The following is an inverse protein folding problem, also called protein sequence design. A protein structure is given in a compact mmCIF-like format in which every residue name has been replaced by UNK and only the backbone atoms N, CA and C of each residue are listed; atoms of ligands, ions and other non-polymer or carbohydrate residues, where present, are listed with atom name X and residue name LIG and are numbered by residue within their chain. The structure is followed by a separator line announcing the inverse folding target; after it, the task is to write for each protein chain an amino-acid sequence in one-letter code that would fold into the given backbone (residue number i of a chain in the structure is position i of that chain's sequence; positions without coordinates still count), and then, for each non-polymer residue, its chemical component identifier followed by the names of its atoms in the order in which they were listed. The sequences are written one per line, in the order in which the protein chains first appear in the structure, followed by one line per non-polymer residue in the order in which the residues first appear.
data_IF_775152641786
#
_entry.id   IF_775152641786
#
_cell.length_a   1.000
_cell.length_b   1.000
_cell.length_c   1.000
_cell.angle_alpha   90.00
_cell.angle_beta   90.00
_cell.angle_gamma   90.00
#
_symmetry.space_group_name_H-M   'P 1'
#
loop_
_entity.id
_entity.type
_entity.pdbx_description
1 polymer ?
#
# COMPACT_ATOMS: atom_id res chain seq x y z
N UNK A 1 40.68 8.56 -32.07
CA UNK A 1 39.50 7.33 -32.22
C UNK A 1 38.95 7.21 -31.09
N UNK A 2 37.74 8.52 -30.94
CA UNK A 2 36.82 8.08 -29.59
C UNK A 2 35.63 7.06 -30.15
N UNK A 3 35.39 6.00 -28.47
CA UNK A 3 34.05 5.57 -28.20
C UNK A 3 34.48 5.19 -26.47
N UNK A 4 34.41 5.78 -25.76
CA UNK A 4 32.99 6.06 -24.58
C UNK A 4 32.32 4.55 -24.15
N UNK A 5 32.11 4.47 -23.23
CA UNK A 5 31.14 3.51 -22.51
C UNK A 5 31.19 3.02 -21.15
N UNK A 6 30.94 3.94 -20.19
CA UNK A 6 30.42 3.94 -19.15
C UNK A 6 30.07 2.19 -17.92
N UNK A 7 30.50 2.55 -16.55
CA UNK A 7 30.03 2.00 -15.64
C UNK A 7 28.95 2.30 -15.07
N UNK A 8 27.86 1.86 -14.79
CA UNK A 8 26.56 1.82 -14.60
C UNK A 8 26.09 1.55 -13.07
N UNK A 9 26.48 1.79 -11.86
CA UNK A 9 26.02 1.20 -10.47
C UNK A 9 25.58 2.02 -10.25
N UNK A 10 24.15 2.83 -10.34
CA UNK A 10 23.08 3.99 -10.33
C UNK A 10 22.61 2.76 -8.99
N UNK A 11 22.87 3.09 -7.70
CA UNK A 11 22.55 2.18 -6.19
C UNK A 11 21.64 3.43 -6.39
N UNK A 12 19.94 2.97 -6.81
CA UNK A 12 18.70 3.14 -6.77
C UNK A 12 18.19 3.56 -4.89
N UNK A 13 19.13 4.46 -4.59
CA UNK A 13 18.46 4.89 -3.07
C UNK A 13 17.13 5.40 -3.50
N UNK A 14 16.38 4.44 -3.12
CA UNK A 14 15.06 5.23 -2.48
C UNK A 14 14.51 5.64 -1.10
N UNK A 15 14.89 7.16 -1.61
CA UNK A 15 14.37 8.15 -0.26
C UNK A 15 13.24 8.73 -0.85
N UNK A 16 12.50 7.74 0.04
CA UNK A 16 11.15 8.52 0.49
C UNK A 16 11.13 9.03 1.67
N UNK A 17 11.32 10.69 1.23
CA UNK A 17 10.83 11.02 2.45
C UNK A 17 9.33 11.05 3.00
N UNK A 18 9.47 9.74 3.95
CA UNK A 18 8.33 10.19 4.65
C UNK A 18 8.46 11.03 5.46
N UNK A 19 7.57 11.78 5.22
CA UNK A 19 6.92 13.16 6.57
C UNK A 19 7.02 12.01 7.56
N UNK A 20 7.78 12.12 8.35
CA UNK A 20 7.92 11.86 9.74
C UNK A 20 7.23 12.82 10.69
N UNK A 21 5.80 12.58 10.73
CA UNK A 21 5.31 12.97 11.82
C UNK A 21 5.90 12.94 13.30
N UNK A 22 6.75 14.17 13.52
CA UNK A 22 7.69 13.92 14.91
C UNK A 22 6.75 14.22 16.04
N UNK A 23 6.70 12.96 16.63
CA UNK A 23 5.57 12.51 17.80
C UNK A 23 6.36 13.16 19.04
N UNK A 24 6.31 14.31 19.07
CA UNK A 24 7.02 14.98 20.94
C UNK A 24 5.74 15.23 21.81
N UNK A 25 5.79 14.01 22.06
CA UNK A 25 5.31 13.89 23.82
C UNK A 25 5.51 14.90 24.55
N UNK A 26 4.93 16.16 24.92
CA UNK A 26 5.75 16.69 25.88
C UNK A 26 4.77 17.19 26.80
N UNK A 27 5.26 16.31 28.37
CA UNK A 27 4.46 16.21 29.29
C UNK A 27 4.55 17.68 30.27
N UNK A 28 3.78 18.15 30.72
CA UNK A 28 3.06 19.06 31.52
C UNK A 28 4.03 19.99 31.89
N UNK A 29 3.80 21.25 31.28
CA UNK A 29 4.59 22.44 31.95
C UNK A 29 4.78 23.87 31.15
N UNK A 30 4.46 24.14 30.01
CA UNK A 30 4.79 24.99 29.50
C UNK A 30 3.92 25.62 29.02
N UNK A 31 3.60 27.32 29.27
CA UNK A 31 2.49 28.17 28.92
C UNK A 31 2.74 28.32 27.36
N UNK A 32 1.58 27.85 26.94
CA UNK A 32 1.43 27.57 25.47
C UNK A 32 0.59 28.66 24.95
N UNK A 33 1.49 29.60 24.79
CA UNK A 33 1.41 30.95 23.96
C UNK A 33 0.42 30.33 22.73
N UNK A 34 -1.01 30.57 22.36
CA UNK A 34 -1.88 30.38 20.92
C UNK A 34 -0.70 31.89 20.13
N UNK A 35 -0.44 30.50 18.25
CA UNK A 35 0.28 31.80 18.08
C UNK A 35 -0.59 32.85 17.24
N UNK A 36 0.00 34.21 17.93
CA UNK A 36 -0.54 35.63 17.60
C UNK A 36 -0.77 35.09 15.79
N UNK A 37 -1.87 35.60 15.14
CA UNK A 37 -2.42 35.42 13.74
C UNK A 37 -1.34 36.92 13.47
N UNK A 38 0.01 36.09 12.45
CA UNK A 38 0.93 36.69 12.57
C UNK A 38 0.81 36.50 10.44
N UNK A 39 1.12 37.47 9.62
CA UNK A 39 1.49 37.39 8.42
C UNK A 39 2.52 36.63 7.99
N UNK A 40 2.31 35.93 6.90
CA UNK A 40 2.68 34.79 6.59
C UNK A 40 2.71 33.37 6.88
N UNK A 41 1.26 32.80 6.81
CA UNK A 41 1.05 31.63 6.86
C UNK A 41 1.54 30.47 6.62
N UNK A 42 2.88 29.36 6.81
CA UNK A 42 3.28 28.52 6.42
C UNK A 42 2.35 27.18 6.58
N UNK A 43 1.07 27.15 7.05
CA UNK A 43 0.57 26.30 7.15
C UNK A 43 0.89 25.25 8.83
N UNK A 44 1.51 26.14 9.32
CA UNK A 44 1.85 25.94 10.97
C UNK A 44 -0.13 25.68 11.03
N UNK A 45 -0.24 24.79 12.05
CA UNK A 45 -1.35 24.37 12.33
C UNK A 45 -1.56 24.23 14.05
N UNK A 46 -2.25 24.58 15.08
CA UNK A 46 -2.30 23.94 16.31
C UNK A 46 -3.74 23.36 16.55
N UNK A 47 -3.71 22.13 17.14
CA UNK A 47 -5.49 21.77 17.31
C UNK A 47 -5.25 20.91 18.66
N UNK A 48 -6.30 21.15 19.09
CA UNK A 48 -6.67 20.93 20.51
C UNK A 48 -7.44 20.03 20.21
N UNK A 49 -7.08 18.50 20.46
CA UNK A 49 -8.59 16.99 20.59
C UNK A 49 -8.94 17.48 21.82
N UNK A 50 -10.21 16.76 21.73
CA UNK A 50 -11.12 16.35 23.09
C UNK A 50 -10.78 15.39 23.70
N UNK A 51 -9.55 14.63 24.31
CA UNK A 51 -9.00 14.13 25.08
C UNK A 51 -7.90 15.26 25.62
N UNK A 52 -7.53 16.18 25.72
CA UNK A 52 -7.05 16.98 25.96
C UNK A 52 -5.35 17.10 24.98
N UNK A 53 -5.62 16.47 24.15
CA UNK A 53 -3.97 15.93 23.52
C UNK A 53 -3.92 17.49 22.73
N UNK A 54 -2.72 18.09 22.31
CA UNK A 54 -2.77 19.32 21.57
C UNK A 54 -1.40 18.68 20.43
N UNK A 55 -2.02 19.08 18.98
CA UNK A 55 -1.62 18.72 18.07
C UNK A 55 -0.57 19.88 17.30
N UNK A 56 0.63 19.63 16.84
CA UNK A 56 1.27 20.50 16.39
C UNK A 56 1.24 20.15 15.10
N UNK A 57 1.12 20.68 13.88
CA UNK A 57 1.70 20.44 12.21
C UNK A 57 2.43 21.48 12.15
N UNK A 58 3.78 21.36 11.96
CA UNK A 58 4.71 21.66 11.48
C UNK A 58 4.22 22.57 9.85
N UNK A 59 4.51 23.89 9.92
CA UNK A 59 4.62 24.47 8.75
C UNK A 59 5.50 23.53 7.39
N UNK A 60 5.43 24.19 6.47
CA UNK A 60 6.68 24.16 5.30
C UNK A 60 7.60 25.38 5.30
N UNK A 61 8.85 25.01 5.21
CA UNK A 61 9.63 26.01 4.59
C UNK A 61 9.92 26.69 3.81
N UNK A 62 10.12 27.61 3.57
CA UNK A 62 10.55 28.40 2.27
C UNK A 62 11.49 27.77 1.54
N UNK A 63 12.61 27.07 2.20
CA UNK A 63 13.53 26.37 1.18
C UNK A 63 12.78 24.68 0.97
N UNK A 64 12.21 24.17 1.78
CA UNK A 64 11.43 23.15 1.05
C UNK A 64 10.26 23.48 -0.37
N UNK A 65 9.46 24.41 0.06
CA UNK A 65 8.65 24.79 -0.55
C UNK A 65 9.41 24.61 -2.22
N UNK A 66 10.48 25.71 -2.34
CA UNK A 66 11.30 26.27 -3.50
C UNK A 66 12.07 24.68 -4.25
N UNK A 67 12.44 24.22 -3.29
CA UNK A 67 13.03 22.66 -3.77
C UNK A 67 12.37 21.84 -4.34
N UNK A 68 11.06 21.66 -3.86
CA UNK A 68 9.49 20.90 -4.49
C UNK A 68 9.43 21.41 -5.32
N UNK A 69 9.44 23.08 -5.29
CA UNK A 69 9.05 23.89 -7.22
C UNK A 69 9.83 23.55 -7.96
N UNK A 70 11.15 23.45 -7.63
CA UNK A 70 11.89 22.95 -8.97
C UNK A 70 12.01 21.52 -9.29
N UNK A 71 12.28 20.25 -8.32
CA UNK A 71 12.07 19.87 -9.16
C UNK A 71 10.43 19.24 -9.15
N UNK A 72 9.32 19.69 -8.89
CA UNK A 72 8.55 19.51 -9.81
C UNK A 72 8.37 20.23 -11.13
N UNK A 73 9.17 21.20 -11.52
CA UNK A 73 9.36 21.87 -12.58
C UNK A 73 10.48 21.62 -13.45
N UNK A 74 11.55 20.44 -13.34
CA UNK A 74 12.72 19.71 -13.75
C UNK A 74 12.37 18.40 -13.69
N UNK A 75 11.29 17.28 -13.47
CA UNK A 75 10.83 16.67 -13.58
C UNK A 75 9.73 16.33 -14.08
N UNK A 76 8.69 17.21 -14.07
CA UNK A 76 7.38 17.14 -13.88
C UNK A 76 6.51 16.27 -12.49
N UNK A 77 5.45 16.27 -13.39
CA UNK A 77 4.24 15.43 -11.99
C UNK A 77 5.03 14.06 -11.99
N UNK A 78 5.49 13.31 -10.54
CA UNK A 78 5.56 12.07 -10.97
C UNK A 78 4.00 11.25 -11.02
N UNK A 79 3.99 10.82 -12.55
CA UNK A 79 3.41 9.96 -12.77
C UNK A 79 3.30 8.31 -11.76
N UNK A 80 2.44 7.65 -11.49
CA UNK A 80 2.89 6.40 -10.78
C UNK A 80 2.79 5.52 -11.41
N UNK A 81 3.35 4.65 -12.24
CA UNK A 81 3.12 3.46 -13.06
C UNK A 81 2.09 3.00 -12.75
N UNK A 82 0.91 2.74 -13.29
CA UNK A 82 -0.45 2.14 -12.92
C UNK A 82 0.30 0.11 -12.66
N UNK A 83 1.30 -0.33 -12.96
CA UNK A 83 1.72 -1.61 -13.29
C UNK A 83 1.93 -1.83 -11.68
N UNK A 84 2.73 -0.87 -10.99
CA UNK A 84 3.31 -0.96 -9.79
C UNK A 84 2.72 -1.77 -8.74
N UNK A 85 1.15 -2.02 -8.95
CA UNK A 85 0.44 -2.83 -7.84
C UNK A 85 0.55 -4.49 -8.30
N UNK A 86 0.19 -4.37 -9.76
CA UNK A 86 0.41 -5.68 -10.32
C UNK A 86 1.81 -6.57 -10.21
N UNK A 87 2.75 -6.09 -10.79
CA UNK A 87 4.25 -6.45 -10.52
C UNK A 87 4.75 -6.66 -9.05
N UNK A 88 4.07 -6.20 -7.93
CA UNK A 88 4.32 -6.14 -6.56
C UNK A 88 3.11 -7.62 -6.35
N UNK A 89 2.39 -8.06 -7.06
CA UNK A 89 1.54 -9.14 -6.84
C UNK A 89 2.35 -10.33 -7.63
N UNK A 90 2.97 -9.87 -8.94
CA UNK A 90 3.47 -10.80 -9.49
C UNK A 90 4.66 -11.16 -9.08
N UNK A 91 5.63 -10.03 -8.50
CA UNK A 91 6.98 -10.49 -7.44
C UNK A 91 6.52 -11.37 -6.30
N UNK A 92 5.66 -10.97 -5.83
CA UNK A 92 5.26 -11.80 -4.57
C UNK A 92 4.79 -12.46 -5.18
N UNK A 93 3.56 -13.37 -5.90
CA UNK A 93 3.35 -14.81 -6.19
C UNK A 93 5.12 -15.11 -6.99
N UNK A 94 5.61 -14.99 -7.55
CA UNK A 94 6.59 -15.84 -8.21
C UNK A 94 7.55 -15.63 -6.78
N UNK A 95 8.15 -14.89 -5.89
CA UNK A 95 8.90 -15.57 -4.81
C UNK A 95 8.39 -16.32 -3.65
N UNK A 96 6.90 -16.17 -3.73
CA UNK A 96 6.33 -16.68 -2.50
C UNK A 96 6.52 -18.07 -2.83
N UNK A 97 6.98 -18.96 -3.25
CA UNK A 97 6.69 -20.93 -3.03
C UNK A 97 8.21 -20.74 -2.82
N UNK A 98 8.40 -20.22 -1.58
CA UNK A 98 9.84 -20.36 -0.53
C UNK A 98 8.81 -21.01 0.25
N UNK A 99 9.46 -21.89 1.13
CA UNK A 99 8.55 -22.62 2.54
C UNK A 99 8.19 -21.37 3.45
N UNK A 100 8.66 -20.56 3.81
CA UNK A 100 9.32 -19.79 4.54
C UNK A 100 8.22 -18.16 4.83
N UNK A 101 7.72 -18.59 3.81
CA UNK A 101 6.88 -16.76 3.75
C UNK A 101 5.23 -17.16 4.16
N UNK A 102 5.31 -16.01 4.99
CA UNK A 102 3.80 -16.19 6.08
C UNK A 102 3.07 -15.08 5.36
N UNK A 103 2.34 -14.49 4.83
CA UNK A 103 1.15 -13.24 4.63
C UNK A 103 1.05 -12.63 5.59
N UNK A 104 0.37 -13.60 6.65
CA UNK A 104 0.05 -12.85 7.86
C UNK A 104 0.88 -12.08 8.85
N UNK A 105 2.35 -11.90 8.69
CA UNK A 105 3.39 -11.82 9.21
C UNK A 105 3.90 -9.99 8.52
N UNK A 106 3.12 -9.79 7.40
CA UNK A 106 3.94 -8.70 6.34
C UNK A 106 3.31 -7.49 6.75
N UNK A 107 3.67 -6.80 6.54
CA UNK A 107 3.18 -4.96 6.75
C UNK A 107 1.82 -4.96 6.69
N UNK A 108 1.06 -4.28 7.16
CA UNK A 108 -0.39 -3.94 6.67
C UNK A 108 -0.60 -3.19 4.98
N UNK A 109 0.39 -2.23 5.00
CA UNK A 109 0.15 -2.31 3.37
C UNK A 109 0.17 -2.65 2.48
N UNK A 110 1.16 -3.49 2.92
CA UNK A 110 2.10 -5.26 1.56
C UNK A 110 0.19 -5.83 1.37
N UNK A 111 -0.11 -6.35 2.51
CA UNK A 111 -1.28 -7.29 2.37
C UNK A 111 -2.32 -6.51 1.84
N UNK A 112 -3.13 -5.37 2.08
CA UNK A 112 -3.67 -4.44 0.97
C UNK A 112 -3.22 -4.35 -0.32
N UNK A 113 -1.67 -4.22 -0.90
CA UNK A 113 -0.96 -4.22 -1.76
C UNK A 113 -1.53 -5.17 -2.81
N UNK A 114 -1.70 -6.29 -1.92
CA UNK A 114 -2.05 -8.04 -2.34
C UNK A 114 -3.00 -7.94 -3.44
N UNK A 115 -4.28 -8.00 -2.17
CA UNK A 115 -5.45 -7.77 -2.25
C UNK A 115 -5.67 -7.10 -3.60
N UNK A 116 -5.75 -5.47 -3.39
CA UNK A 116 -5.82 -4.74 -4.58
C UNK A 116 -4.72 -5.18 -5.93
N UNK A 117 -4.15 -6.15 -5.88
CA UNK A 117 -3.55 -6.63 -7.34
C UNK A 117 -4.66 -7.57 -7.49
N UNK A 118 -4.90 -8.18 -6.51
CA UNK A 118 -6.13 -9.54 -7.27
C UNK A 118 -7.41 -9.03 -8.09
N UNK A 119 -7.87 -8.00 -7.30
CA UNK A 119 -8.98 -7.22 -7.67
C UNK A 119 -8.40 -6.73 -9.10
N UNK A 120 -7.35 -6.40 -9.10
CA UNK A 120 -6.91 -5.61 -10.55
C UNK A 120 -7.14 -6.49 -11.62
N UNK A 121 -6.23 -7.72 -11.12
CA UNK A 121 -6.16 -8.91 -11.82
C UNK A 121 -8.16 -9.35 -12.69
N UNK A 122 -8.82 -9.37 -11.45
CA UNK A 122 -9.91 -9.78 -11.98
C UNK A 122 -11.06 -7.78 -13.11
N UNK A 123 -10.61 -7.50 -12.77
CA UNK A 123 -10.76 -6.20 -13.66
C UNK A 123 -10.22 -6.30 -15.02
N UNK A 124 -8.81 -6.96 -15.06
CA UNK A 124 -8.20 -7.38 -16.33
C UNK A 124 -8.59 -8.36 -17.32
N UNK A 125 -9.62 -9.35 -16.44
CA UNK A 125 -10.17 -10.05 -17.19
C UNK A 125 -9.48 -11.67 -17.08
N UNK A 126 -8.50 -11.29 -16.18
CA UNK A 126 -7.94 -12.75 -15.88
C UNK A 126 -8.48 -13.41 -14.60
N UNK A 127 -9.67 -13.86 -15.01
CA UNK A 127 -10.29 -14.47 -14.07
C UNK A 127 -9.74 -16.15 -13.51
N UNK A 128 -8.74 -16.67 -14.34
CA UNK A 128 -8.43 -18.08 -14.27
C UNK A 128 -7.65 -18.05 -12.87
N UNK A 129 -6.58 -16.86 -13.66
CA UNK A 129 -5.16 -16.24 -13.09
C UNK A 129 -5.37 -15.81 -11.49
N UNK A 130 -6.68 -14.85 -11.34
CA UNK A 130 -7.12 -14.50 -9.95
C UNK A 130 -7.42 -15.55 -8.95
N UNK A 131 -8.03 -16.54 -9.74
CA UNK A 131 -8.54 -17.43 -8.92
C UNK A 131 -7.52 -18.20 -8.21
N UNK A 132 -6.29 -18.74 -8.88
CA UNK A 132 -5.32 -19.56 -8.63
C UNK A 132 -5.00 -18.34 -7.65
N UNK A 133 -4.46 -17.34 -7.70
CA UNK A 133 -3.73 -16.68 -7.20
C UNK A 133 -4.20 -16.53 -5.48
N UNK A 134 -5.74 -16.14 -5.49
CA UNK A 134 -6.53 -16.56 -4.24
C UNK A 134 -6.50 -17.87 -3.54
N UNK A 135 -6.11 -18.53 -4.20
CA UNK A 135 -6.14 -19.88 -3.85
C UNK A 135 -4.77 -20.27 -3.04
N UNK A 136 -3.32 -19.30 -3.87
CA UNK A 136 -2.12 -19.48 -3.18
C UNK A 136 -1.92 -18.87 -1.77
N UNK A 137 -2.79 -18.34 -1.53
CA UNK A 137 -3.03 -17.31 -0.41
C UNK A 137 -3.66 -17.70 0.52
N UNK A 138 -5.02 -18.52 0.09
CA UNK A 138 -5.44 -19.05 1.67
C UNK A 138 -4.61 -20.45 1.85
N UNK A 139 -4.22 -20.79 0.91
CA UNK A 139 -3.15 -22.06 1.57
C UNK A 139 -2.16 -21.71 2.26
N UNK A 140 -1.50 -20.38 1.88
CA UNK A 140 -0.60 -19.42 2.41
C UNK A 140 -1.01 -19.02 3.82
N UNK A 141 -2.58 -18.56 4.08
CA UNK A 141 -2.84 -18.45 5.30
C UNK A 141 -2.75 -19.91 6.00
N UNK A 142 -3.12 -20.81 5.74
CA UNK A 142 -3.57 -21.98 6.50
C UNK A 142 -2.69 -22.84 6.76
N UNK A 143 -1.83 -22.63 5.92
CA UNK A 143 0.00 -23.36 6.46
C UNK A 143 0.21 -22.94 7.60
N UNK A 144 0.44 -21.27 7.89
CA UNK A 144 1.30 -20.42 9.06
C UNK A 144 0.35 -20.40 10.32
N UNK A 145 -1.42 -21.09 9.86
CA UNK A 145 -2.14 -20.92 10.71
C UNK A 145 -3.14 -22.26 10.89
N UNK A 146 -2.46 -23.27 11.27
CA UNK A 146 -3.12 -25.03 11.03
C UNK A 146 -4.16 -25.16 11.88
N UNK A 147 -4.78 -24.28 12.75
CA UNK A 147 -5.69 -24.13 14.10
C UNK A 147 -6.44 -23.17 13.71
N UNK A 148 -6.27 -22.13 12.82
CA UNK A 148 -7.19 -20.81 12.95
C UNK A 148 -8.70 -21.05 12.83
N UNK A 149 -9.13 -20.32 14.67
CA UNK A 149 -10.49 -19.88 14.82
C UNK A 149 -10.41 -18.44 14.04
N UNK A 150 -11.16 -18.18 13.18
CA UNK A 150 -11.71 -17.31 12.48
C UNK A 150 -12.92 -15.99 13.31
N UNK A 151 -13.31 -16.88 14.12
CA UNK A 151 -14.16 -16.32 15.36
C UNK A 151 -13.48 -15.97 16.12
N UNK A 152 -12.08 -16.31 16.69
CA UNK A 152 -11.82 -15.21 17.97
C UNK A 152 -11.22 -14.31 17.71
N UNK A 153 -11.28 -13.13 18.37
CA UNK A 153 -11.23 -11.68 18.52
C UNK A 153 -10.17 -11.16 17.53
N UNK A 154 -9.20 -11.80 18.45
CA UNK A 154 -7.37 -11.93 17.99
C UNK A 154 -7.46 -11.96 16.65
N UNK A 155 -8.39 -12.58 15.89
CA UNK A 155 -7.96 -12.86 14.70
C UNK A 155 -8.68 -12.06 13.32
N UNK A 156 -9.46 -10.97 14.23
CA UNK A 156 -10.39 -9.99 13.11
C UNK A 156 -9.81 -9.35 12.09
N UNK A 157 -8.49 -9.33 12.19
CA UNK A 157 -8.11 -9.16 10.70
C UNK A 157 -7.82 -9.86 9.96
N UNK A 158 -7.54 -10.98 10.28
CA UNK A 158 -7.64 -12.41 9.15
C UNK A 158 -8.81 -12.86 8.63
N UNK A 159 -10.05 -12.56 9.39
CA UNK A 159 -11.47 -12.97 9.10
C UNK A 159 -11.61 -11.65 8.03
N UNK A 160 -10.86 -10.48 8.00
CA UNK A 160 -11.31 -9.54 6.80
C UNK A 160 -10.99 -10.21 5.82
N UNK A 161 -9.59 -10.54 5.56
CA UNK A 161 -8.54 -10.45 4.75
C UNK A 161 -9.24 -11.66 4.05
N UNK A 162 -9.31 -13.00 4.66
CA UNK A 162 -10.61 -14.39 4.16
C UNK A 162 -11.62 -14.07 3.81
N UNK A 163 -12.28 -13.00 4.15
CA UNK A 163 -13.73 -12.84 3.49
C UNK A 163 -13.32 -11.84 2.15
N UNK A 164 -12.41 -11.00 2.23
CA UNK A 164 -11.79 -10.20 0.86
C UNK A 164 -11.70 -11.42 -0.20
N UNK A 165 -10.72 -12.32 0.50
CA UNK A 165 -10.57 -13.26 -0.25
C UNK A 165 -11.39 -14.06 -1.29
N UNK A 166 -12.29 -14.38 -0.53
CA UNK A 166 -13.69 -15.10 -0.41
C UNK A 166 -14.69 -14.49 -1.46
N UNK A 167 -14.49 -13.32 -1.55
CA UNK A 167 -15.34 -12.22 -2.29
C UNK A 167 -14.80 -12.52 -3.35
N UNK A 168 -13.57 -11.89 -3.82
CA UNK A 168 -12.76 -11.86 -4.95
C UNK A 168 -12.94 -13.28 -5.71
N UNK A 169 -12.93 -14.50 -4.79
CA UNK A 169 -12.76 -15.84 -5.63
C UNK A 169 -14.07 -16.19 -6.38
N UNK A 170 -15.45 -15.96 -5.35
CA UNK A 170 -16.76 -15.88 -5.64
C UNK A 170 -16.98 -15.20 -6.49
N UNK A 171 -16.51 -13.80 -7.41
CA UNK A 171 -16.48 -12.86 -8.41
C UNK A 171 -15.79 -13.56 -9.72
N UNK A 172 -14.53 -14.18 -9.60
CA UNK A 172 -13.56 -14.64 -10.65
C UNK A 172 -14.37 -15.66 -11.14
N UNK A 173 -14.98 -16.70 -10.36
CA UNK A 173 -15.66 -18.24 -10.72
C UNK A 173 -16.81 -17.72 -11.23
N UNK A 174 -17.89 -16.35 -10.94
CA UNK A 174 -18.61 -16.59 -11.32
C UNK A 174 -18.89 -15.86 -12.60
N UNK A 175 -17.21 -15.06 -13.28
CA UNK A 175 -17.19 -14.75 -14.37
C UNK A 175 -16.72 -15.99 -15.30
N UNK A 176 -16.03 -16.73 -14.92
CA UNK A 176 -15.46 -18.17 -15.64
C UNK A 176 -17.09 -18.63 -16.01
N UNK A 177 -18.03 -18.86 -15.28
CA UNK A 177 -19.02 -19.78 -15.71
C UNK A 177 -19.94 -19.05 -16.79
N UNK A 178 -19.68 -17.60 -16.40
CA UNK A 178 -20.74 -16.90 -17.74
C UNK A 178 -19.82 -17.25 -19.19
N UNK A 179 -18.85 -16.78 -18.84
CA UNK A 179 -18.22 -16.98 -20.05
C UNK A 179 -17.94 -18.65 -20.83
N UNK A 180 -17.81 -19.77 -19.90
CA UNK A 180 -17.99 -21.26 -20.76
C UNK A 180 -19.40 -21.10 -20.80
N UNK A 181 -21.15 -20.68 -20.39
CA UNK A 181 -22.17 -20.77 -20.81
C UNK A 181 -22.00 -20.02 -22.14
N UNK A 182 -21.51 -19.17 -22.49
CA UNK A 182 -21.47 -18.72 -23.64
C UNK A 182 -20.54 -19.27 -24.82
N UNK A 183 -19.60 -19.78 -24.82
CA UNK A 183 -19.04 -20.74 -25.73
C UNK A 183 -19.86 -21.89 -25.57
N UNK A 184 -20.62 -22.24 -24.82
CA UNK A 184 -21.35 -23.60 -25.14
C UNK A 184 -22.77 -23.50 -25.78
N UNK A 185 -23.24 -22.20 -25.89
CA UNK A 185 -24.13 -21.78 -26.46
C UNK A 185 -23.55 -21.15 -28.19
N UNK A 186 -22.84 -21.41 -28.45
CA UNK A 186 -22.46 -20.84 -29.51
C UNK A 186 -22.05 -22.29 -30.32
N UNK A 187 -22.22 -22.97 -30.30
CA UNK A 187 -21.83 -23.97 -30.66
C UNK A 187 -22.97 -25.09 -31.36
#
# INVERSE_FOLDING_TARGET
MILVGVPSTRSLSFFIMSQKASMQTLTKNNNIQMPKQLDYNDGESVTKKASGLIRFRKGQSEEDYNFQKEQFWSTGPLVQNHTFVTEFVEKFIENTISEDYSITDRSKIERETIIHGLEKLYFQREYERCLKDVQLLKDNIDKFNPNLDLNAKKNKNLKRIYNELNYISSMCIKKIHESNEKKLGEI
#
